data_IF_424631454464
#
_entry.id   IF_424631454464
#
_cell.length_a   1.000
_cell.length_b   1.000
_cell.length_c   1.000
_cell.angle_alpha   90.00
_cell.angle_beta   90.00
_cell.angle_gamma   90.00
#
_symmetry.space_group_name_H-M   'P 1'
#
loop_
_entity.id
_entity.type
_entity.pdbx_description
1 polymer ?
#
# COMPACT_ATOMS: atom_id res chain seq x y z
N UNK A 1 -2.74 11.74 -11.34
CA UNK A 1 -1.64 12.68 -10.49
C UNK A 1 -0.67 12.19 -9.71
N UNK A 2 -0.16 10.74 -9.09
CA UNK A 2 0.49 10.74 -8.37
C UNK A 2 2.19 9.99 -9.13
N UNK A 3 1.69 9.13 -10.26
CA UNK A 3 2.36 8.69 -11.62
C UNK A 3 3.27 10.05 -11.52
N UNK A 4 2.89 11.30 -12.07
CA UNK A 4 3.46 12.67 -12.67
C UNK A 4 4.34 13.63 -11.23
N UNK A 5 3.61 12.86 -10.01
CA UNK A 5 4.78 13.39 -8.89
C UNK A 5 6.34 12.65 -8.49
N UNK A 6 5.99 11.27 -8.69
CA UNK A 6 7.05 10.27 -8.80
C UNK A 6 7.81 10.47 -10.07
N UNK A 7 7.54 10.90 -11.33
CA UNK A 7 8.09 11.39 -12.35
C UNK A 7 8.89 12.50 -12.31
N UNK A 8 8.58 13.58 -11.54
CA UNK A 8 8.95 14.62 -10.88
C UNK A 8 10.13 14.14 -9.95
N UNK A 9 10.08 13.72 -9.20
CA UNK A 9 11.07 12.98 -8.28
C UNK A 9 12.09 12.34 -8.89
N UNK A 10 11.58 11.54 -9.80
CA UNK A 10 12.93 11.05 -10.86
C UNK A 10 13.44 11.81 -12.17
N UNK A 11 13.39 12.60 -11.77
CA UNK A 11 13.88 13.83 -13.20
C UNK A 11 13.18 12.91 -14.73
N UNK A 12 12.25 12.46 -14.65
CA UNK A 12 11.38 12.23 -15.78
C UNK A 12 10.40 12.59 -15.94
N UNK A 13 9.73 13.03 -17.83
CA UNK A 13 8.68 13.54 -17.91
C UNK A 13 7.33 13.11 -17.29
N UNK A 14 6.55 14.34 -17.38
CA UNK A 14 5.15 14.54 -16.80
C UNK A 14 4.29 13.90 -18.16
N UNK A 15 3.72 12.49 -17.80
CA UNK A 15 2.89 12.64 -19.08
C UNK A 15 1.24 13.06 -19.05
N UNK A 16 0.98 13.56 -19.93
CA UNK A 16 -0.68 13.90 -20.51
C UNK A 16 -1.28 13.03 -19.43
N UNK A 17 -2.42 13.14 -18.31
CA UNK A 17 -3.25 12.51 -17.50
C UNK A 17 -4.66 12.44 -18.70
N UNK A 18 -5.11 13.00 -19.04
CA UNK A 18 -6.22 13.20 -19.97
C UNK A 18 -5.92 11.84 -21.38
N UNK A 19 -5.17 11.97 -22.11
CA UNK A 19 -4.76 11.37 -22.89
C UNK A 19 -4.39 10.05 -22.60
N UNK A 20 -3.57 9.73 -21.46
CA UNK A 20 -3.39 8.76 -20.91
C UNK A 20 -4.54 8.49 -20.20
N UNK A 21 -5.40 8.37 -19.92
CA UNK A 21 -6.70 7.88 -19.55
C UNK A 21 -7.63 7.51 -20.75
N UNK A 22 -7.80 8.23 -21.86
CA UNK A 22 -8.26 8.10 -23.07
C UNK A 22 -7.93 6.83 -23.67
N UNK A 23 -6.51 6.79 -23.88
CA UNK A 23 -5.64 5.51 -24.41
C UNK A 23 -5.64 4.44 -23.64
N UNK A 24 -5.92 4.00 -21.64
CA UNK A 24 -6.22 3.88 -21.13
C UNK A 24 -7.97 2.73 -21.90
N UNK A 25 -8.65 3.56 -21.72
CA UNK A 25 -9.79 2.90 -21.94
C UNK A 25 -9.98 2.57 -23.06
N UNK A 26 -9.61 2.77 -24.46
CA UNK A 26 -9.47 2.28 -25.77
C UNK A 26 -8.95 0.85 -25.75
N UNK A 27 -7.49 0.80 -24.38
CA UNK A 27 -6.52 -0.19 -23.97
C UNK A 27 -7.76 -1.30 -23.79
N UNK A 28 -8.32 -1.13 -22.96
CA UNK A 28 -9.24 -2.16 -22.16
C UNK A 28 -10.37 -2.44 -22.70
N UNK A 29 -10.72 -1.61 -23.63
CA UNK A 29 -12.30 -2.31 -24.82
C UNK A 29 -11.54 -2.76 -25.64
N UNK A 30 -10.55 -2.50 -26.20
CA UNK A 30 -9.96 -3.89 -27.42
C UNK A 30 -9.55 -5.33 -25.97
N UNK A 31 -9.22 -5.00 -25.35
CA UNK A 31 -8.43 -6.13 -24.30
C UNK A 31 -9.64 -6.42 -23.41
N UNK A 32 -10.75 -6.32 -23.67
CA UNK A 32 -11.87 -6.95 -22.79
C UNK A 32 -11.99 -8.43 -22.30
N UNK A 33 -11.97 -9.23 -23.09
CA UNK A 33 -12.04 -10.39 -23.09
C UNK A 33 -10.55 -10.86 -22.06
N UNK A 34 -9.76 -10.08 -21.71
CA UNK A 34 -9.07 -10.68 -20.63
C UNK A 34 -9.36 -10.00 -19.32
N UNK A 35 -10.50 -9.19 -18.79
CA UNK A 35 -11.14 -9.31 -18.18
C UNK A 35 -11.53 -10.42 -17.40
N UNK A 36 -10.86 -10.77 -15.52
CA UNK A 36 -11.43 -11.96 -15.17
C UNK A 36 -13.26 -11.62 -15.01
N UNK A 37 -14.06 -12.65 -15.02
CA UNK A 37 -15.30 -12.92 -14.74
C UNK A 37 -15.34 -13.54 -13.42
N UNK A 38 -14.37 -14.16 -12.73
CA UNK A 38 -14.72 -14.67 -11.29
C UNK A 38 -14.57 -13.85 -9.97
N UNK A 39 -15.10 -14.39 -8.69
CA UNK A 39 -15.26 -13.41 -7.69
C UNK A 39 -13.97 -13.54 -7.27
N UNK A 40 -13.16 -12.07 -6.82
CA UNK A 40 -12.01 -12.16 -6.16
C UNK A 40 -10.83 -11.75 -7.38
N UNK A 41 -11.24 -11.92 -8.62
CA UNK A 41 -10.23 -11.68 -9.79
C UNK A 41 -10.15 -9.89 -10.22
N UNK A 42 -9.38 -9.66 -11.00
CA UNK A 42 -9.16 -8.45 -11.51
C UNK A 42 -8.44 -8.14 -12.82
N UNK A 43 -8.72 -7.08 -13.59
CA UNK A 43 -7.37 -7.32 -14.28
C UNK A 43 -6.33 -5.76 -13.96
N UNK A 44 -5.54 -5.98 -13.68
CA UNK A 44 -4.12 -5.48 -13.14
C UNK A 44 -3.76 -4.58 -14.01
N UNK A 45 -3.99 -3.43 -13.54
CA UNK A 45 -3.47 -2.38 -14.49
C UNK A 45 -1.95 -1.44 -14.52
N UNK A 46 -1.38 -1.87 -15.13
CA UNK A 46 0.27 -1.06 -14.94
C UNK A 46 0.67 -0.18 -15.50
N UNK A 47 0.42 0.86 -15.38
CA UNK A 47 1.52 1.96 -16.40
C UNK A 47 2.34 1.87 -15.75
N UNK A 48 3.84 2.06 -16.78
CA UNK A 48 5.17 2.40 -15.75
C UNK A 48 5.89 3.12 -17.39
N UNK A 49 6.77 3.99 -16.50
CA UNK A 49 7.70 4.49 -17.01
C UNK A 49 9.25 3.86 -16.74
N UNK A 50 10.11 4.02 -18.02
CA UNK A 50 11.21 3.46 -18.34
C UNK A 50 12.22 4.70 -18.84
N UNK A 51 13.72 5.04 -18.53
CA UNK A 51 14.20 5.52 -19.37
C UNK A 51 14.85 4.53 -20.19
N UNK A 52 15.14 4.92 -21.35
CA UNK A 52 15.42 4.14 -22.55
C UNK A 52 16.94 4.51 -23.38
N UNK A 53 17.67 5.61 -22.89
CA UNK A 53 19.09 6.36 -23.37
C UNK A 53 20.27 5.56 -23.13
N UNK A 54 20.44 4.62 -23.90
CA UNK A 54 21.95 4.19 -23.65
C UNK A 54 23.66 5.33 -22.95
N UNK A 55 23.49 4.71 -22.13
CA UNK A 55 24.99 5.59 -21.61
C UNK A 55 25.43 4.81 -20.44
N UNK A 56 26.31 4.83 -20.37
CA UNK A 56 27.28 4.07 -18.96
C UNK A 56 27.69 5.26 -17.87
N UNK A 57 27.89 6.67 -18.51
CA UNK A 57 28.04 7.59 -17.21
C UNK A 57 26.73 7.74 -16.22
N UNK A 58 26.60 8.21 -15.09
CA UNK A 58 25.18 8.35 -14.34
C UNK A 58 25.12 9.95 -14.66
N UNK A 59 24.12 10.10 -15.21
CA UNK A 59 23.23 11.09 -15.90
C UNK A 59 21.83 10.92 -16.07
N UNK A 60 21.01 12.53 -15.78
CA UNK A 60 19.46 12.02 -16.00
C UNK A 60 19.69 11.77 -17.77
N UNK A 61 18.55 11.16 -17.90
CA UNK A 61 18.38 11.00 -19.05
C UNK A 61 17.42 11.76 -20.24
N UNK A 62 17.72 11.35 -21.39
CA UNK A 62 16.35 12.34 -22.20
C UNK A 62 15.69 11.44 -22.89
N UNK A 63 16.07 10.33 -22.94
CA UNK A 63 14.77 9.53 -23.82
C UNK A 63 14.01 8.71 -22.69
N UNK A 64 12.93 8.55 -22.77
CA UNK A 64 11.91 7.65 -22.18
C UNK A 64 11.07 7.08 -23.13
N UNK A 65 10.21 5.68 -22.07
CA UNK A 65 9.14 5.21 -22.88
C UNK A 65 8.40 4.83 -21.80
N UNK A 66 6.72 5.88 -22.25
CA UNK A 66 5.56 4.93 -21.26
C UNK A 66 4.79 4.18 -22.14
N UNK A 67 3.98 3.38 -20.86
CA UNK A 67 3.56 2.17 -21.54
C UNK A 67 2.50 1.73 -20.44
N UNK A 68 1.51 0.94 -20.70
CA UNK A 68 0.51 0.62 -20.15
C UNK A 68 0.59 -1.24 -20.16
N UNK A 69 0.84 -2.39 -19.16
CA UNK A 69 0.94 -3.16 -19.29
C UNK A 69 -0.81 -3.54 -18.67
N UNK A 70 -1.25 -4.79 -18.77
CA UNK A 70 -2.98 -5.18 -18.27
C UNK A 70 -2.48 -7.12 -18.02
N UNK A 71 -3.03 -7.56 -16.47
CA UNK A 71 -2.28 -8.67 -16.43
C UNK A 71 -3.75 -9.02 -15.92
N UNK A 72 -4.24 -10.35 -16.03
CA UNK A 72 -5.59 -11.16 -15.36
C UNK A 72 -4.69 -11.22 -13.59
N UNK A 73 -5.57 -10.65 -13.16
CA UNK A 73 -4.71 -10.94 -11.70
C UNK A 73 -5.85 -11.85 -10.57
N UNK A 74 -5.38 -13.16 -9.86
CA UNK A 74 -5.90 -13.52 -8.94
C UNK A 74 -6.05 -12.98 -7.58
N UNK A 75 -6.76 -12.91 -6.56
CA UNK A 75 -7.00 -12.31 -5.36
C UNK A 75 -5.46 -12.47 -4.45
N UNK A 76 -4.94 -11.32 -4.17
CA UNK A 76 -3.72 -11.24 -3.45
C UNK A 76 -3.60 -11.86 -1.98
N UNK A 77 -3.29 -12.78 -1.62
CA UNK A 77 -3.54 -13.29 -0.20
C UNK A 77 -4.71 -13.82 0.07
N UNK A 78 -5.28 -14.78 -0.22
CA UNK A 78 -6.24 -15.77 0.06
C UNK A 78 -7.66 -14.44 0.66
N UNK A 79 -7.21 -13.41 0.30
CA UNK A 79 -8.52 -12.18 0.87
C UNK A 79 -8.17 -11.78 2.17
N UNK A 80 -9.48 -11.23 2.66
CA UNK A 80 -9.27 -10.56 3.92
C UNK A 80 -9.23 -11.85 5.34
N UNK A 81 -9.96 -13.36 5.11
CA UNK A 81 -9.49 -13.49 6.17
C UNK A 81 -7.92 -14.45 6.62
N UNK A 82 -7.19 -14.29 5.60
CA UNK A 82 -5.96 -14.46 6.16
C UNK A 82 -4.75 -13.42 6.82
N UNK A 83 -4.93 -13.60 7.67
CA UNK A 83 -4.04 -13.08 8.99
C UNK A 83 -2.58 -12.96 8.67
N UNK A 84 -1.57 -11.90 8.72
CA UNK A 84 -0.41 -12.68 8.47
C UNK A 84 0.25 -11.74 9.62
N UNK A 85 1.26 -12.94 9.89
CA UNK A 85 2.39 -12.34 10.85
C UNK A 85 3.45 -11.27 10.21
N UNK A 86 4.12 -10.31 10.95
CA UNK A 86 4.72 -8.97 10.39
C UNK A 86 5.82 -8.88 11.79
N UNK A 87 7.21 -8.96 10.61
CA UNK A 87 8.31 -8.85 11.69
C UNK A 87 8.25 -6.88 11.98
N UNK A 88 9.00 -6.28 12.92
CA UNK A 88 9.89 -4.83 12.69
C UNK A 88 10.64 -5.02 12.28
N UNK A 89 11.38 -3.96 11.72
CA UNK A 89 12.73 -4.16 10.76
C UNK A 89 13.14 -2.77 11.29
N UNK A 90 14.56 -3.38 12.38
CA UNK A 90 15.14 -2.16 13.28
C UNK A 90 16.51 -1.90 12.50
N UNK A 91 16.78 -2.57 11.52
CA UNK A 91 18.37 -2.63 10.84
C UNK A 91 18.13 -1.87 9.82
N UNK A 92 17.42 -2.38 8.77
CA UNK A 92 17.12 -1.53 7.40
C UNK A 92 16.06 -0.85 7.99
N UNK A 93 16.19 0.14 6.48
CA UNK A 93 15.05 1.16 6.32
C UNK A 93 14.89 0.96 5.00
N UNK A 94 13.49 1.39 4.80
CA UNK A 94 12.87 1.02 3.23
C UNK A 94 12.99 2.20 2.48
N UNK A 95 13.04 3.74 2.96
CA UNK A 95 13.22 4.94 2.36
C UNK A 95 13.74 6.01 3.86
N UNK A 96 14.32 7.42 3.10
CA UNK A 96 14.52 8.15 3.98
C UNK A 96 13.61 9.35 3.52
N UNK A 97 13.70 10.18 4.72
CA UNK A 97 13.33 11.82 4.24
C UNK A 97 14.12 12.77 2.97
N UNK A 98 13.74 13.55 2.08
CA UNK A 98 14.49 13.60 1.00
C UNK A 98 15.16 12.66 0.13
N UNK A 99 14.98 11.39 0.43
CA UNK A 99 15.03 10.73 -0.65
C UNK A 99 13.88 10.11 -1.36
N UNK A 100 13.83 8.63 -2.26
CA UNK A 100 12.79 8.28 -2.87
C UNK A 100 11.76 7.95 -2.54
N UNK A 101 11.32 7.73 -1.34
CA UNK A 101 10.22 7.00 -0.53
C UNK A 101 9.05 7.59 -0.88
N UNK A 102 8.61 8.80 -0.86
CA UNK A 102 7.35 8.98 -1.44
C UNK A 102 7.05 8.69 -3.10
N UNK A 103 8.14 8.92 -4.01
CA UNK A 103 7.78 8.04 -5.50
C UNK A 103 7.60 6.58 -5.45
N UNK A 104 6.79 6.30 -6.42
CA UNK A 104 6.39 4.91 -6.83
C UNK A 104 7.88 4.05 -7.91
N UNK A 105 8.86 4.42 -7.09
CA UNK A 105 9.34 3.76 -8.19
C UNK A 105 10.65 2.27 -7.51
N UNK A 106 10.98 1.82 -8.49
CA UNK A 106 11.68 0.45 -8.49
C UNK A 106 12.37 0.22 -7.28
N UNK A 107 13.40 1.12 -6.91
CA UNK A 107 14.82 1.35 -6.25
C UNK A 107 14.20 1.04 -4.11
N UNK A 108 13.19 1.71 -4.34
CA UNK A 108 12.27 1.53 -2.93
C UNK A 108 11.76 -0.23 -2.95
N UNK A 109 11.80 -0.50 -4.03
CA UNK A 109 11.25 -1.77 -3.43
C UNK A 109 12.73 -2.72 -3.79
N UNK A 110 13.11 -2.76 -4.56
CA UNK A 110 14.27 -3.43 -4.43
C UNK A 110 15.54 -3.46 -2.76
N UNK A 111 16.02 -1.98 -2.27
CA UNK A 111 15.81 -2.10 -1.68
C UNK A 111 15.65 -2.63 0.04
N UNK A 112 13.95 -2.80 0.03
CA UNK A 112 13.57 -4.04 1.27
C UNK A 112 13.59 -5.15 0.90
N UNK A 113 14.17 -6.03 -0.44
CA UNK A 113 13.58 -7.71 -0.60
C UNK A 113 15.05 -7.90 0.12
N UNK A 114 15.98 -7.52 0.77
CA UNK A 114 17.07 -8.48 1.74
C UNK A 114 15.65 -8.75 3.11
N UNK A 115 15.32 -7.14 3.88
CA UNK A 115 14.87 -7.47 5.04
C UNK A 115 13.65 -8.59 4.90
N UNK A 116 13.02 -8.12 3.59
CA UNK A 116 12.16 -8.90 3.48
C UNK A 116 12.40 -10.76 3.52
N UNK A 117 13.24 -10.82 2.55
CA UNK A 117 13.98 -12.39 2.36
C UNK A 117 14.17 -13.09 4.07
N UNK A 118 15.26 -12.07 4.84
CA UNK A 118 15.71 -12.62 6.09
C UNK A 118 14.01 -12.63 6.81
N UNK A 119 13.31 -11.83 7.04
CA UNK A 119 12.03 -11.96 7.60
C UNK A 119 11.28 -13.25 7.49
N UNK A 120 10.94 -13.74 6.11
CA UNK A 120 10.50 -14.80 5.49
C UNK A 120 11.35 -15.81 6.01
N UNK A 121 12.45 -15.89 5.84
CA UNK A 121 12.85 -17.19 6.53
C UNK A 121 12.79 -17.62 7.78
N UNK A 122 12.55 -16.47 8.54
CA UNK A 122 12.39 -16.20 10.55
C UNK A 122 10.72 -16.71 10.48
N UNK A 123 9.76 -17.05 9.03
CA UNK A 123 8.60 -17.21 9.24
C UNK A 123 7.60 -16.43 9.44
N UNK A 124 8.07 -14.84 9.51
CA UNK A 124 7.00 -13.72 8.82
C UNK A 124 7.01 -13.39 6.95
N UNK A 125 5.38 -12.98 7.02
CA UNK A 125 5.00 -12.71 5.75
C UNK A 125 5.32 -11.47 5.12
N UNK A 126 6.05 -10.39 6.16
CA UNK A 126 6.20 -8.95 5.77
C UNK A 126 7.07 -8.12 7.14
N UNK A 127 7.96 -7.28 6.88
CA UNK A 127 8.00 -6.76 7.66
C UNK A 127 7.23 -5.11 8.18
N UNK A 128 7.11 -4.54 9.05
CA UNK A 128 7.09 -3.48 9.69
C UNK A 128 8.27 -2.59 9.39
N UNK A 129 8.01 -1.09 8.85
CA UNK A 129 8.77 -0.50 8.88
C UNK A 129 9.02 0.79 9.46
N UNK A 130 10.77 1.45 10.19
CA UNK A 130 10.49 1.97 10.96
C UNK A 130 11.31 3.50 10.12
N UNK A 131 11.49 4.46 10.81
CA UNK A 131 12.06 5.82 9.98
C UNK A 131 13.53 5.63 10.28
N UNK A 132 13.71 6.30 9.23
CA UNK A 132 15.51 5.96 9.09
C UNK A 132 16.43 6.77 9.62
N UNK A 133 16.10 7.59 11.01
CA UNK A 133 16.55 8.76 11.53
C UNK A 133 16.38 8.34 13.19
N UNK A 134 15.49 7.71 13.87
CA UNK A 134 15.35 7.58 14.96
C UNK A 134 15.34 6.07 15.17
N UNK A 135 14.59 5.23 13.93
CA UNK A 135 14.46 3.36 14.44
C UNK A 135 13.33 3.56 15.17
N UNK A 136 12.18 4.67 15.52
CA UNK A 136 11.08 4.80 16.10
C UNK A 136 9.63 4.71 15.86
N UNK A 137 9.75 5.41 14.94
CA UNK A 137 8.87 5.98 14.27
C UNK A 137 8.07 5.23 12.95
N UNK A 138 6.68 4.80 13.26
CA UNK A 138 6.07 3.28 12.19
C UNK A 138 6.02 4.38 10.96
N UNK A 139 6.44 3.60 9.45
CA UNK A 139 6.35 4.24 8.12
C UNK A 139 5.47 3.67 7.33
N UNK A 140 5.73 1.75 6.91
CA UNK A 140 4.69 1.62 6.25
C UNK A 140 5.16 0.04 6.56
N UNK A 141 4.09 -1.16 6.21
CA UNK A 141 3.95 -2.57 6.48
C UNK A 141 4.45 -3.30 5.23
N UNK A 142 5.52 -3.84 5.31
CA UNK A 142 5.91 -4.39 3.69
C UNK A 142 5.76 -3.19 2.48
N UNK A 143 4.93 -3.51 1.72
CA UNK A 143 4.89 -2.74 0.39
C UNK A 143 3.49 -1.55 0.56
N UNK A 144 3.08 -1.34 1.81
CA UNK A 144 1.61 -1.04 1.94
C UNK A 144 1.18 -0.29 2.62
N UNK A 145 0.87 0.63 3.40
CA UNK A 145 0.79 1.60 4.40
C UNK A 145 0.15 0.85 5.21
N UNK A 146 0.15 1.31 6.62
CA UNK A 146 -0.42 0.58 7.45
C UNK A 146 -1.63 1.71 8.47
N UNK A 147 -2.43 0.81 9.05
CA UNK A 147 -3.54 1.31 9.73
C UNK A 147 -3.52 0.43 10.94
N UNK A 148 -4.03 1.47 12.19
CA UNK A 148 -4.00 0.55 13.81
C UNK A 148 -5.25 0.95 14.68
N UNK A 149 -6.14 0.58 14.63
CA UNK A 149 -7.26 0.61 15.63
C UNK A 149 -7.06 -0.01 16.98
N UNK A 150 -6.53 1.82 17.87
CA UNK A 150 -6.33 1.66 19.22
C UNK A 150 -7.23 2.55 20.24
N UNK A 151 -7.57 1.98 21.08
CA UNK A 151 -8.84 2.53 21.92
C UNK A 151 -10.09 2.91 21.06
N UNK A 152 -10.57 1.91 19.86
CA UNK A 152 -11.41 2.63 18.95
C UNK A 152 -11.37 3.52 18.07
N UNK A 153 -10.14 4.08 18.58
CA UNK A 153 -9.39 4.99 17.47
C UNK A 153 -9.12 4.59 15.94
N UNK A 154 -8.89 5.17 14.98
CA UNK A 154 -8.01 4.69 13.44
C UNK A 154 -6.22 5.63 13.30
N UNK A 155 -5.41 4.77 13.74
CA UNK A 155 -4.66 5.75 13.68
C UNK A 155 -3.51 4.99 12.17
N UNK A 156 -2.62 6.57 11.51
CA UNK A 156 -2.26 5.97 10.92
C UNK A 156 -0.93 6.45 10.56
N UNK A 157 0.16 6.19 10.34
CA UNK A 157 1.42 7.05 10.03
C UNK A 157 1.46 8.53 8.93
N UNK A 158 1.29 9.35 9.47
CA UNK A 158 1.29 11.14 8.87
C UNK A 158 2.47 10.99 7.68
N UNK A 159 1.90 11.37 6.40
CA UNK A 159 3.02 11.53 5.66
C UNK A 159 4.32 12.67 5.81
N UNK A 160 5.81 11.46 6.37
CA UNK A 160 6.64 12.18 6.41
C UNK A 160 7.67 12.85 5.74
N UNK A 161 7.33 12.65 4.17
CA UNK A 161 8.34 12.79 2.83
C UNK A 161 9.42 11.32 3.10
N UNK A 162 9.18 10.20 3.13
CA UNK A 162 10.11 8.68 2.93
C UNK A 162 8.43 7.97 2.96
N UNK A 163 7.22 8.20 3.19
CA UNK A 163 5.67 7.32 3.01
C UNK A 163 5.48 7.51 1.78
N UNK A 164 4.87 6.57 0.85
CA UNK A 164 4.60 6.57 0.00
C UNK A 164 2.93 7.14 -0.21
N UNK A 165 2.52 7.85 -0.60
CA UNK A 165 1.28 8.48 -0.45
C UNK A 165 0.26 7.49 -1.02
N UNK A 166 -0.20 6.71 -0.45
CA UNK A 166 -1.13 5.37 -0.94
C UNK A 166 -2.40 6.11 -1.76
N UNK A 167 -3.07 5.87 -2.41
CA UNK A 167 -4.30 6.18 -3.23
C UNK A 167 -5.21 5.29 -2.41
N UNK A 168 -4.92 3.81 -1.97
CA UNK A 168 -5.83 2.94 -1.18
C UNK A 168 -6.06 3.46 0.20
N UNK A 169 -5.08 4.13 0.37
CA UNK A 169 -5.04 4.87 2.14
C UNK A 169 -5.60 6.22 2.30
N UNK A 170 -5.51 6.79 1.16
CA UNK A 170 -6.62 8.25 1.16
C UNK A 170 -7.61 7.65 1.01
N UNK A 171 -8.20 6.93 -0.12
CA UNK A 171 -9.68 6.12 -0.05
C UNK A 171 -9.88 5.56 1.02
N UNK A 172 -9.24 5.00 1.91
CA UNK A 172 -9.45 4.12 2.93
C UNK A 172 -10.00 5.33 4.87
N UNK A 173 -9.17 6.30 4.45
CA UNK A 173 -9.22 7.09 5.63
C UNK A 173 -10.85 7.97 5.07
N UNK A 174 -10.85 8.31 3.69
CA UNK A 174 -12.26 8.95 3.77
C UNK A 174 -13.65 8.58 3.93
N UNK A 175 -12.83 6.58 3.53
CA UNK A 175 -14.27 5.87 3.78
C UNK A 175 -14.44 5.63 4.83
N UNK A 176 -13.57 5.31 6.41
CA UNK A 176 -13.72 5.52 7.56
C UNK A 176 -13.93 6.66 7.99
N UNK A 177 -13.64 8.07 8.12
CA UNK A 177 -14.42 9.22 8.37
C UNK A 177 -15.90 9.31 7.81
N UNK A 178 -16.15 8.95 6.99
CA UNK A 178 -17.67 8.67 6.56
C UNK A 178 -18.55 7.73 6.85
N UNK A 179 -17.81 6.66 7.54
CA UNK A 179 -18.86 5.51 8.36
C UNK A 179 -18.79 6.01 9.89
N UNK A 180 -18.05 7.41 10.34
CA UNK A 180 -18.17 7.36 11.59
C UNK A 180 -16.98 7.33 12.63
N UNK A 181 -15.80 7.14 11.94
CA UNK A 181 -14.61 6.37 12.50
C UNK A 181 -13.78 7.63 12.78
N UNK A 182 -13.10 7.74 13.99
CA UNK A 182 -11.81 8.94 13.67
C UNK A 182 -10.95 8.48 13.23
N UNK A 183 -9.96 9.09 12.31
CA UNK A 183 -9.20 8.77 11.91
C UNK A 183 -8.30 10.27 11.84
N UNK A 184 -7.29 9.55 12.56
CA UNK A 184 -6.25 10.31 13.18
C UNK A 184 -4.49 10.21 12.20
N UNK A 185 -4.22 10.80 11.91
CA UNK A 185 -2.74 10.75 10.90
C UNK A 185 -1.82 11.64 11.93
N UNK A 186 -1.12 10.59 12.69
CA UNK A 186 0.34 10.84 13.30
C UNK A 186 1.88 10.18 13.27
N UNK A 187 2.28 10.93 14.07
CA UNK A 187 3.89 9.62 14.58
C UNK A 187 3.40 9.02 15.28
N UNK A 188 3.79 7.01 15.15
CA UNK A 188 3.01 6.43 15.85
C UNK A 188 4.35 5.70 16.52
N UNK A 189 4.87 5.85 17.54
CA UNK A 189 5.96 4.83 17.84
C UNK A 189 6.11 3.30 17.97
N UNK A 190 6.90 2.62 17.39
CA UNK A 190 6.62 1.17 17.53
C UNK A 190 6.65 0.78 19.28
N UNK A 191 6.94 1.44 20.26
CA UNK A 191 6.57 1.14 21.28
C UNK A 191 5.29 1.61 22.08
N UNK A 192 4.71 2.29 21.56
CA UNK A 192 3.54 2.73 21.80
C UNK A 192 2.58 1.36 21.05
N UNK A 193 2.67 0.52 19.75
CA UNK A 193 2.12 0.21 19.03
C UNK A 193 2.30 -1.21 19.86
N UNK A 194 3.26 -1.70 20.10
CA UNK A 194 3.43 -2.92 21.21
C UNK A 194 3.01 -2.98 22.71
N UNK A 195 3.33 -1.95 23.01
CA UNK A 195 2.47 -1.47 24.38
C UNK A 195 0.74 -1.91 24.05
N UNK A 196 0.47 -1.50 23.00
CA UNK A 196 -1.30 -1.64 23.09
C UNK A 196 -1.13 -2.91 22.84
N UNK A 197 -0.76 -3.53 21.70
CA UNK A 197 -0.69 -4.87 21.86
C UNK A 197 -0.36 -5.73 23.16
N UNK A 198 -0.11 -5.73 23.80
CA UNK A 198 0.37 -6.12 25.21
C UNK A 198 -0.71 -5.75 26.19
N UNK A 199 -1.48 -4.60 26.22
CA UNK A 199 -2.46 -4.40 26.81
C UNK A 199 -4.24 -4.69 26.51
N UNK A 200 -3.97 -5.43 25.34
CA UNK A 200 -5.14 -5.44 24.41
C UNK A 200 -5.99 -3.86 24.00
N UNK A 201 -5.36 -3.12 24.27
CA UNK A 201 -6.16 -2.28 23.39
C UNK A 201 -5.88 -1.37 21.83
N UNK A 202 -4.77 -2.44 21.42
CA UNK A 202 -4.50 -2.44 20.16
C UNK A 202 -5.56 -3.65 19.43
N UNK A 203 -6.86 -3.55 19.02
CA UNK A 203 -7.97 -4.50 18.27
C UNK A 203 -7.44 -4.57 16.84
N UNK A 204 -6.63 -3.88 16.50
CA UNK A 204 -6.67 -4.32 14.86
C UNK A 204 -5.11 -3.44 14.31
N UNK A 205 -4.50 -4.36 13.86
CA UNK A 205 -3.46 -3.63 12.14
C UNK A 205 -3.62 -4.50 11.27
N UNK A 206 -3.39 -3.28 10.02
CA UNK A 206 -4.02 -4.15 8.88
C UNK A 206 -3.33 -3.08 8.28
N UNK A 207 -2.58 -3.67 6.77
CA UNK A 207 -1.92 -2.89 5.43
C UNK A 207 -3.26 -2.45 4.38
N UNK A 208 -3.01 -1.53 3.97
CA UNK A 208 -3.35 -0.84 2.89
C UNK A 208 -2.90 -0.78 1.14
N UNK A 209 -3.40 -0.98 0.54
CA UNK A 209 -2.61 -1.12 -0.70
C UNK A 209 -3.62 -1.73 -2.04
N UNK A 210 -3.31 -1.30 -3.19
CA UNK A 210 -4.29 -1.94 -4.42
C UNK A 210 -4.33 -3.36 -4.91
N UNK A 211 -3.49 -3.92 -4.42
CA UNK A 211 -3.15 -5.47 -4.52
C UNK A 211 -4.26 -6.44 -3.64
N UNK A 212 -3.78 -5.62 -2.26
CA UNK A 212 -4.98 -5.97 -1.30
C UNK A 212 -5.80 -5.73 -0.74
N UNK A 213 -5.90 -4.84 -1.22
CA UNK A 213 -6.85 -3.58 -0.14
C UNK A 213 -6.78 -3.74 0.75
N UNK A 214 -6.95 -4.69 1.81
CA UNK A 214 -6.97 -4.66 3.58
C UNK A 214 -6.00 -5.76 3.62
N UNK A 215 -5.34 -5.99 4.09
CA UNK A 215 -4.30 -7.41 4.63
C UNK A 215 -4.20 -7.33 5.75
N UNK A 216 -4.76 -7.96 6.62
CA UNK A 216 -4.82 -8.15 8.33
C UNK A 216 -3.70 -8.82 8.89
N UNK A 217 -3.02 -7.66 10.31
CA UNK A 217 -2.19 -8.63 10.79
C UNK A 217 -2.18 -9.21 11.57
N UNK A 218 -1.93 -10.73 12.05
CA UNK A 218 -2.74 -11.47 13.41
C UNK A 218 -1.30 -11.32 14.68
N UNK A 219 0.10 -10.86 13.99
CA UNK A 219 0.91 -11.26 15.28
C UNK A 219 1.44 -10.41 14.80
N UNK A 220 2.88 -9.26 15.71
CA UNK A 220 3.74 -8.65 15.61
C UNK A 220 4.62 -9.19 15.97
N UNK A 221 6.03 -9.01 15.56
CA UNK A 221 6.94 -9.61 16.17
C UNK A 221 8.26 -8.74 16.06
N UNK A 222 8.99 -8.48 17.50
CA UNK A 222 9.55 -7.23 17.55
C UNK A 222 10.65 -7.95 18.94
N UNK A 223 12.07 -7.33 18.59
CA UNK A 223 13.35 -7.69 19.00
C UNK A 223 13.04 -9.33 20.34
N UNK A 224 12.32 -10.66 19.15
CA UNK A 224 12.43 -12.11 19.56
C UNK A 224 11.09 -12.13 20.41
N UNK A 225 10.43 -11.00 20.22
CA UNK A 225 9.44 -11.25 20.86
C UNK A 225 7.52 -11.08 19.80
N UNK A 226 6.77 -12.44 19.84
CA UNK A 226 6.00 -12.19 19.51
C UNK A 226 4.36 -11.86 19.95
N UNK A 227 3.70 -11.06 19.63
CA UNK A 227 2.16 -10.49 20.21
C UNK A 227 1.35 -10.67 19.20
N UNK A 228 0.14 -11.46 20.21
CA UNK A 228 -0.95 -11.85 19.20
C UNK A 228 -1.69 -10.34 19.00
N UNK A 229 -2.36 -9.77 18.21
CA UNK A 229 -3.24 -9.33 18.07
C UNK A 229 -4.82 -9.53 18.09
N UNK A 230 -5.81 -9.43 18.74
CA UNK A 230 -7.39 -9.40 18.62
C UNK A 230 -6.88 -11.11 18.84
N UNK A 231 -6.63 -11.94 19.57
CA UNK A 231 -6.55 -13.20 19.54
C UNK A 231 -6.48 -13.64 18.02
N UNK A 232 -5.50 -13.02 17.12
CA UNK A 232 -5.33 -13.76 15.82
C UNK A 232 -6.82 -13.54 14.31
N UNK A 233 -7.61 -12.99 15.16
CA UNK A 233 -8.70 -12.83 14.13
C UNK A 233 -9.02 -11.70 13.48
N UNK A 234 -9.86 -11.50 12.48
CA UNK A 234 -9.75 -10.17 11.91
C UNK A 234 -10.72 -9.49 12.25
N UNK A 235 -10.12 -8.24 12.57
CA UNK A 235 -11.19 -7.27 13.49
C UNK A 235 -12.56 -6.39 12.36
N UNK A 236 -13.44 -5.96 12.97
CA UNK A 236 -14.67 -5.29 12.34
C UNK A 236 -14.09 -4.20 11.34
N UNK A 237 -13.07 -3.44 11.57
CA UNK A 237 -12.94 -2.23 11.09
C UNK A 237 -11.81 -2.55 9.85
N UNK A 238 -11.29 -3.97 9.60
CA UNK A 238 -10.44 -3.99 8.45
C UNK A 238 -11.54 -4.37 7.82
N UNK A 239 -12.55 -5.53 8.38
CA UNK A 239 -13.83 -6.43 7.73
C UNK A 239 -14.51 -5.22 6.98
N UNK A 240 -15.02 -4.33 7.59
CA UNK A 240 -15.77 -2.62 6.82
C UNK A 240 -15.00 -2.39 5.57
N UNK A 241 -13.93 -2.05 6.24
CA UNK A 241 -13.45 -1.41 4.87
C UNK A 241 -12.96 -2.11 3.65
N UNK A 242 -12.63 -3.52 3.75
CA UNK A 242 -12.68 -4.24 2.48
C UNK A 242 -13.88 -4.70 1.99
N UNK A 243 -15.12 -4.37 2.62
CA UNK A 243 -16.39 -4.80 2.36
C UNK A 243 -17.00 -4.03 1.73
N UNK A 244 -16.51 -2.38 1.93
CA UNK A 244 -16.97 -1.43 1.14
C UNK A 244 -16.27 -1.00 0.36
N UNK A 245 -14.62 -0.90 0.37
CA UNK A 245 -14.26 -0.66 -1.03
C UNK A 245 -13.80 -1.31 -1.98
N UNK A 246 -14.16 -3.06 -1.88
CA UNK A 246 -14.71 -4.13 -2.89
C UNK A 246 -16.46 -3.60 -3.46
N UNK A 247 -17.22 -3.35 -2.43
CA UNK A 247 -18.43 -2.85 -2.62
C UNK A 247 -18.74 -1.69 -4.07
N UNK A 248 -17.82 -0.54 -3.18
CA UNK A 248 -17.43 0.25 -4.90
C UNK A 248 -17.15 0.10 -5.68
N UNK A 249 -15.93 -0.62 -5.86
CA UNK A 249 -15.06 -1.16 -6.92
C UNK A 249 -15.85 -1.94 -7.89
N UNK A 250 -16.90 -2.58 -7.27
CA UNK A 250 -17.16 -3.61 -8.37
C UNK A 250 -18.82 -3.16 -8.53
N UNK A 251 -19.55 -2.36 -8.11
CA UNK A 251 -20.75 -1.35 -8.37
C UNK A 251 -21.50 -1.92 -7.26
N UNK A 252 -21.57 -3.26 -6.23
CA UNK A 252 -22.51 -3.24 -5.45
C UNK A 252 -23.26 -2.19 -4.33
N UNK A 253 -22.30 -1.14 -3.85
CA UNK A 253 -22.45 0.09 -3.41
C UNK A 253 -21.96 1.01 -4.35
N UNK A 254 -23.21 2.23 -4.22
CA UNK A 254 -23.14 3.09 -4.71
C UNK A 254 -21.78 4.63 -4.49
N UNK A 255 -21.38 4.70 -5.69
CA UNK A 255 -20.02 5.44 -5.53
C UNK A 255 -20.29 7.04 -5.30
N UNK A 256 -20.23 7.53 -4.18
CA UNK A 256 -20.35 8.21 -3.61
C UNK A 256 -18.93 9.89 -3.35
N UNK A 257 -17.97 9.03 -3.98
CA UNK A 257 -16.58 9.37 -3.85
C UNK A 257 -16.50 10.07 -5.31
N UNK A 258 -16.88 9.58 -6.22
CA UNK A 258 -16.67 9.55 -8.04
C UNK A 258 -15.15 9.23 -7.80
N UNK A 259 -14.92 7.66 -7.31
CA UNK A 259 -13.73 6.99 -8.16
C UNK A 259 -14.01 6.20 -9.20
N UNK A 260 -15.20 5.58 -9.49
CA UNK A 260 -15.69 4.41 -10.45
C UNK A 260 -15.28 5.63 -11.43
N UNK A 261 -14.53 4.96 -12.69
CA UNK A 261 -14.47 5.51 -13.71
C UNK A 261 -15.17 4.01 -14.86
N UNK A 262 -16.26 4.64 -15.85
CA UNK A 262 -16.54 3.73 -16.29
C UNK A 262 -15.92 3.82 -17.92
N UNK A 263 -16.20 2.73 -18.22
CA UNK A 263 -15.07 2.09 -19.32
C UNK A 263 -16.51 1.59 -20.85
N UNK A 264 -16.79 2.67 -21.40
CA UNK A 264 -17.89 2.73 -22.28
C UNK A 264 -17.31 1.82 -23.52
#
# INVERSE_FOLDING_TARGET
NRMNRSAERMSMPKIDVEEMLKGLKELIKIEKDWIPDKEGQSLYIRPTMIATESSIGVKTCGNFKFYIILSPAAAYLTGINSLVKIKVEDKYVRACVGGTGEAKCIGNYAGSFLAMNIAKSEGYAQVLWLDSIERKYIEEVGTMNVMFVINGEVLTPALSGSILPGITRDSAIKLLRDEGYTVTEKRITVDEVMKAAKDGSLTEMFGVGTAAIVSPVGTLGYKGEDVVINGNKVGEVSKLLYEKMMGIQRGRIADKFGWVEKVD
#
